data_IF_122494131614
#
_entry.id   IF_122494131614
#
_cell.length_a   1.000
_cell.length_b   1.000
_cell.length_c   1.000
_cell.angle_alpha   90.00
_cell.angle_beta   90.00
_cell.angle_gamma   90.00
#
_symmetry.space_group_name_H-M   'P 1'
#
loop_
_entity.id
_entity.type
_entity.pdbx_description
1 polymer ?
#
# COMPACT_ATOMS: atom_id res chain seq x y z
N UNK A 1 -4.98 10.16 -17.79
CA UNK A 1 -6.03 9.44 -16.90
C UNK A 1 -4.48 9.04 -16.12
N UNK A 2 -4.59 9.17 -15.01
CA UNK A 2 -3.02 8.72 -14.19
C UNK A 2 -3.64 6.68 -13.80
N UNK A 3 -2.69 5.60 -14.05
CA UNK A 3 -2.85 4.69 -13.70
C UNK A 3 -3.06 4.40 -12.39
N UNK A 4 -2.41 5.17 -11.62
CA UNK A 4 -2.50 4.68 -10.18
C UNK A 4 -3.10 5.76 -9.43
N UNK A 5 -3.04 5.87 -7.64
CA UNK A 5 -3.08 6.89 -7.22
C UNK A 5 -1.73 8.00 -7.07
N UNK A 6 -1.71 9.06 -7.09
CA UNK A 6 -0.71 10.44 -7.13
C UNK A 6 0.58 9.67 -6.35
N UNK A 7 0.10 9.28 -5.68
CA UNK A 7 1.12 8.63 -4.19
C UNK A 7 2.11 7.80 -4.57
N UNK A 8 1.40 7.00 -5.71
CA UNK A 8 2.39 5.37 -5.85
C UNK A 8 2.85 5.99 -7.13
N UNK A 9 2.40 6.72 -7.90
CA UNK A 9 3.31 7.32 -9.52
C UNK A 9 3.84 7.58 -8.98
N UNK A 10 4.18 8.91 -8.11
CA UNK A 10 5.22 9.39 -7.00
C UNK A 10 6.73 8.59 -6.92
N UNK A 11 6.09 7.37 -5.77
CA UNK A 11 7.26 6.65 -5.56
C UNK A 11 7.55 5.31 -6.31
N UNK A 12 6.95 5.28 -8.00
CA UNK A 12 7.46 4.52 -8.80
C UNK A 12 8.24 5.22 -9.67
N UNK A 13 7.74 6.72 -9.57
CA UNK A 13 9.04 7.70 -10.74
C UNK A 13 10.30 7.75 -10.12
N UNK A 14 10.42 7.64 -8.50
CA UNK A 14 11.15 8.48 -7.60
C UNK A 14 12.24 6.70 -7.94
N UNK A 15 11.68 5.47 -7.51
CA UNK A 15 12.23 3.87 -7.48
C UNK A 15 12.65 3.99 -9.04
N UNK A 16 12.03 3.94 -10.08
CA UNK A 16 12.77 3.34 -11.38
C UNK A 16 13.90 4.55 -11.72
N UNK A 17 14.17 5.76 -11.31
CA UNK A 17 15.13 6.57 -11.66
C UNK A 17 16.27 6.32 -10.92
N UNK A 18 16.31 5.45 -9.42
CA UNK A 18 17.25 5.23 -8.76
C UNK A 18 17.70 3.93 -8.35
N UNK A 19 16.88 2.89 -8.62
CA UNK A 19 17.34 1.50 -8.23
C UNK A 19 18.18 0.54 -9.42
N UNK A 20 18.98 0.27 -8.49
CA UNK A 20 19.56 -0.53 -9.74
C UNK A 20 18.87 -2.02 -10.24
N UNK A 21 19.69 -2.62 -11.05
CA UNK A 21 19.23 -4.10 -11.72
C UNK A 21 17.98 -5.06 -10.42
N UNK A 22 19.12 -5.70 -9.55
CA UNK A 22 18.61 -6.49 -8.12
C UNK A 22 17.30 -5.80 -7.38
N UNK A 23 17.38 -4.26 -7.34
CA UNK A 23 16.63 -3.38 -6.76
C UNK A 23 15.14 -3.30 -7.72
N UNK A 24 15.39 -3.49 -8.60
CA UNK A 24 14.37 -3.30 -10.15
C UNK A 24 13.67 -4.70 -10.25
N UNK A 25 14.17 -6.33 -9.76
CA UNK A 25 13.82 -6.88 -10.05
C UNK A 25 12.55 -7.48 -8.72
N UNK A 26 13.36 -6.60 -7.89
CA UNK A 26 12.42 -7.18 -6.52
C UNK A 26 11.19 -5.89 -6.46
N UNK A 27 11.51 -4.63 -7.31
CA UNK A 27 10.13 -3.93 -7.64
C UNK A 27 9.19 -4.75 -8.30
N UNK A 28 9.53 -5.50 -9.96
CA UNK A 28 8.95 -6.30 -10.27
C UNK A 28 8.12 -7.12 -9.70
N UNK A 29 8.77 -8.08 -8.62
CA UNK A 29 7.96 -9.16 -7.52
C UNK A 29 6.80 -8.64 -6.50
N UNK A 30 7.56 -7.43 -6.15
CA UNK A 30 6.21 -6.34 -5.78
C UNK A 30 5.44 -5.32 -6.42
N UNK A 31 5.33 -5.76 -7.90
CA UNK A 31 4.69 -4.66 -8.79
C UNK A 31 3.17 -4.09 -8.22
N UNK A 32 2.37 -2.64 -8.60
CA UNK A 32 1.79 -2.14 -7.81
C UNK A 32 0.73 -3.07 -9.17
N UNK A 33 -0.27 -3.33 -8.80
CA UNK A 33 -2.04 -3.44 -9.30
C UNK A 33 -3.09 -2.92 -8.97
N UNK A 34 -3.73 -2.59 -10.03
CA UNK A 34 -5.30 -2.55 -9.52
C UNK A 34 -5.90 -3.86 -8.82
N UNK A 35 -6.90 -3.21 -8.03
CA UNK A 35 -7.39 -4.73 -6.97
C UNK A 35 -8.71 -3.91 -6.79
N UNK A 36 -9.58 -4.98 -6.25
CA UNK A 36 -10.94 -4.59 -5.48
C UNK A 36 -11.21 -5.13 -4.64
N UNK A 37 -11.73 -4.91 -3.17
CA UNK A 37 -11.40 -5.06 -2.37
C UNK A 37 -13.49 -4.92 -1.83
N UNK A 38 -13.84 -6.10 -1.68
CA UNK A 38 -15.07 -6.13 -1.01
C UNK A 38 -15.49 -5.99 0.23
N UNK A 39 -16.34 -4.60 0.77
CA UNK A 39 -16.65 -4.97 2.37
C UNK A 39 -18.18 -4.93 2.18
N UNK A 40 -18.41 -5.02 3.69
CA UNK A 40 -20.14 -5.09 4.27
C UNK A 40 -19.70 -3.49 4.62
N UNK A 41 -21.25 -2.86 4.48
CA UNK A 41 -21.41 -1.44 4.75
C UNK A 41 -23.04 -1.67 5.68
N UNK A 42 -22.75 -1.18 7.07
CA UNK A 42 -23.89 -1.37 8.13
C UNK A 42 -23.75 0.17 8.36
N UNK A 43 -25.42 0.80 7.72
CA UNK A 43 -25.47 2.11 8.51
C UNK A 43 -27.05 2.47 8.08
N UNK A 44 -27.88 3.05 9.30
CA UNK A 44 -29.20 3.30 8.66
C UNK A 44 -30.36 2.23 8.80
N UNK A 45 -29.74 1.10 9.27
CA UNK A 45 -31.14 0.00 9.40
C UNK A 45 -30.43 -1.12 8.11
N UNK A 46 -29.87 -0.72 7.24
CA UNK A 46 -29.19 -1.53 6.32
C UNK A 46 -27.88 -1.82 6.19
N UNK A 47 -28.20 -3.30 5.65
CA UNK A 47 -26.49 -3.98 5.36
C UNK A 47 -26.02 -4.09 3.97
N UNK A 48 -25.47 -3.78 3.47
CA UNK A 48 -24.62 -3.50 1.59
C UNK A 48 -23.64 -3.80 1.68
N UNK A 49 -23.82 -4.68 0.09
CA UNK A 49 -22.06 -5.41 -0.07
C UNK A 49 -21.58 -4.23 -0.82
N UNK A 50 -20.63 -3.71 -0.26
CA UNK A 50 -19.92 -2.68 -1.47
C UNK A 50 -18.25 -3.32 -1.70
N UNK A 51 -17.82 -2.26 -2.22
CA UNK A 51 -16.12 -2.44 -2.61
C UNK A 51 -15.49 -1.17 -3.22
N UNK A 52 -14.45 -1.34 -2.80
CA UNK A 52 -13.79 -0.10 -3.17
C UNK A 52 -12.33 -0.73 -3.84
N UNK A 53 -11.91 0.37 -5.10
CA UNK A 53 -11.02 -0.02 -5.83
C UNK A 53 -9.52 1.00 -5.58
N UNK A 54 -8.56 0.06 -5.37
CA UNK A 54 -7.08 0.37 -4.67
C UNK A 54 -6.13 -0.26 -5.95
N UNK A 55 -4.85 0.40 -5.10
CA UNK A 55 -3.47 -0.37 -5.47
C UNK A 55 -3.05 -1.08 -4.64
N UNK A 56 -3.08 -2.41 -4.75
CA UNK A 56 -2.42 -3.22 -4.00
C UNK A 56 -0.94 -3.65 -4.93
N UNK A 57 -0.36 -4.60 -4.05
CA UNK A 57 0.62 -5.13 -4.65
C UNK A 57 0.30 -6.81 -5.29
N UNK A 58 0.93 -7.09 -5.93
CA UNK A 58 0.00 -8.23 -6.75
C UNK A 58 0.73 -9.44 -5.72
N UNK A 59 1.77 -9.35 -5.29
CA UNK A 59 2.68 -10.49 -4.19
C UNK A 59 1.78 -10.64 -2.70
N UNK A 60 1.73 -9.61 -2.10
CA UNK A 60 1.35 -9.11 -0.83
C UNK A 60 -0.37 -8.93 -0.60
N UNK A 61 -0.78 -8.68 -1.54
CA UNK A 61 -2.10 -7.99 -1.24
C UNK A 61 -3.17 -8.82 -1.31
N UNK A 62 -3.63 -9.71 0.02
CA UNK A 62 -4.17 -10.94 0.00
C UNK A 62 -5.96 -10.18 0.14
N UNK A 63 -6.98 -10.41 -0.83
CA UNK A 63 -8.45 -10.07 -0.15
C UNK A 63 -8.77 -11.07 0.33
N UNK A 64 -9.04 -10.79 2.03
CA UNK A 64 -9.83 -11.78 2.87
C UNK A 64 -11.18 -11.97 2.39
N UNK A 65 -12.10 -13.30 2.57
CA UNK A 65 -13.76 -12.91 2.44
C UNK A 65 -13.95 -11.48 3.49
N UNK A 66 -14.74 -10.99 2.70
CA UNK A 66 -15.46 -10.06 4.35
C UNK A 66 -15.07 -8.45 4.37
N UNK A 67 -13.63 -8.75 4.06
CA UNK A 67 -12.94 -7.69 4.96
C UNK A 67 -12.19 -6.38 3.89
N UNK A 68 -12.21 -5.12 3.90
CA UNK A 68 -10.98 -4.13 3.58
C UNK A 68 -9.94 -3.46 4.17
N UNK A 69 -9.38 -4.35 5.04
CA UNK A 69 -8.36 -4.49 5.62
C UNK A 69 -7.47 -5.11 4.59
N UNK A 70 -7.15 -4.63 3.43
CA UNK A 70 -6.00 -5.35 3.02
C UNK A 70 -4.85 -4.40 2.51
N UNK A 71 -3.73 -4.64 2.89
CA UNK A 71 -2.45 -3.85 2.52
C UNK A 71 -2.61 -3.67 1.08
N UNK A 72 -2.67 -1.96 0.67
CA UNK A 72 -2.33 -1.63 -0.37
C UNK A 72 -0.60 -1.59 -1.04
N UNK A 73 -0.37 -0.94 -2.37
CA UNK A 73 0.56 -0.88 -2.33
C UNK A 73 1.31 0.69 -1.97
N UNK A 74 2.29 1.26 -1.73
CA UNK A 74 3.66 0.46 -1.18
C UNK A 74 3.88 -0.59 -0.53
N UNK A 75 3.62 -2.14 -0.61
CA UNK A 75 3.98 -3.19 0.56
C UNK A 75 5.30 -2.31 1.11
N UNK A 76 5.46 -3.35 2.28
CA UNK A 76 7.06 -3.17 3.44
C UNK A 76 7.96 -3.34 2.29
N UNK A 77 7.87 -4.44 1.48
CA UNK A 77 9.10 -4.87 0.89
C UNK A 77 9.42 -3.49 0.02
N UNK A 78 8.51 -3.10 -1.00
CA UNK A 78 9.04 -2.01 -1.81
C UNK A 78 9.24 -0.05 -0.78
N UNK A 79 8.77 -0.16 0.24
CA UNK A 79 9.46 0.83 1.24
C UNK A 79 10.34 0.59 1.78
N UNK A 80 11.27 -0.92 1.86
CA UNK A 80 12.50 -1.23 2.06
C UNK A 80 13.67 -1.07 1.08
N UNK A 81 13.16 -0.69 -0.28
CA UNK A 81 13.64 -0.29 -1.39
C UNK A 81 13.98 1.49 -1.02
N UNK A 82 13.31 2.47 -0.71
CA UNK A 82 13.59 3.67 -0.64
C UNK A 82 14.58 4.13 0.46
N UNK A 83 14.44 3.42 1.61
CA UNK A 83 15.99 3.22 2.72
C UNK A 83 16.86 3.77 2.30
N UNK A 84 17.46 2.86 1.50
CA UNK A 84 18.58 3.23 0.13
C UNK A 84 18.98 4.63 0.20
N UNK A 85 17.99 5.40 -0.34
CA UNK A 85 17.85 6.92 -0.47
C UNK A 85 17.56 7.46 0.41
N UNK A 86 17.58 7.59 1.58
CA UNK A 86 17.07 8.14 2.90
C UNK A 86 17.93 9.41 2.87
N UNK A 87 18.68 9.72 2.09
CA UNK A 87 19.78 10.85 2.12
C UNK A 87 19.47 11.76 0.52
N UNK A 88 18.46 11.17 0.01
CA UNK A 88 18.18 11.85 -1.19
C UNK A 88 17.26 12.90 -1.26
N UNK A 89 17.48 14.07 -1.60
CA UNK A 89 16.66 15.20 -1.89
C UNK A 89 14.92 14.95 -2.08
N UNK A 90 15.18 13.99 -3.30
CA UNK A 90 13.82 14.02 -3.36
C UNK A 90 13.06 12.49 -2.32
N UNK A 91 13.61 11.95 -1.43
CA UNK A 91 13.05 10.90 -0.74
C UNK A 91 11.85 11.45 0.11
N UNK A 92 10.68 11.05 -0.02
CA UNK A 92 9.24 11.56 1.13
C UNK A 92 9.71 11.27 2.29
N UNK A 93 9.77 11.59 3.37
CA UNK A 93 10.15 11.37 4.51
C UNK A 93 8.30 10.09 4.83
N UNK A 94 7.28 9.91 4.11
CA UNK A 94 6.54 9.23 4.34
C UNK A 94 6.77 7.37 4.06
N UNK A 95 7.73 7.52 2.79
CA UNK A 95 8.01 6.29 2.16
C UNK A 95 8.97 5.44 3.33
N UNK A 96 8.55 5.51 4.69
CA UNK A 96 8.81 4.66 5.56
C UNK A 96 8.42 3.06 5.42
N UNK A 97 9.13 1.87 5.79
CA UNK A 97 8.69 1.24 6.18
C UNK A 97 7.64 0.80 6.99
N UNK A 98 7.82 1.13 8.25
CA UNK A 98 6.92 1.46 8.83
C UNK A 98 5.55 1.44 8.74
N UNK A 99 5.17 2.48 7.93
CA UNK A 99 4.25 2.64 7.57
C UNK A 99 3.31 2.21 6.79
N UNK A 100 1.86 1.41 7.12
CA UNK A 100 1.19 0.44 6.19
C UNK A 100 0.23 1.01 5.74
N UNK A 101 -0.05 1.58 4.83
CA UNK A 101 -0.98 1.67 3.74
C UNK A 101 -2.05 0.47 3.12
N UNK A 102 -3.27 1.01 3.82
CA UNK A 102 -4.66 0.08 3.50
C UNK A 102 -4.99 0.29 2.23
N UNK A 103 -5.95 -0.43 2.30
CA UNK A 103 -7.17 -0.36 1.02
C UNK A 103 -8.22 1.23 1.21
N UNK A 104 -8.29 1.41 2.32
CA UNK A 104 -9.25 2.29 3.19
C UNK A 104 -8.57 3.40 2.68
N UNK A 105 -7.19 3.72 2.37
CA UNK A 105 -6.47 5.08 2.48
C UNK A 105 -5.91 5.53 3.81
N UNK A 106 -6.12 4.36 5.21
CA UNK A 106 -5.80 4.67 6.33
C UNK A 106 -4.21 4.33 6.34
N UNK A 107 -3.49 4.89 6.97
CA UNK A 107 -1.49 4.75 7.21
C UNK A 107 -1.76 4.11 8.43
N UNK A 108 -1.34 3.03 8.81
CA UNK A 108 -1.17 2.53 10.20
C UNK A 108 0.22 2.33 10.33
N UNK A 109 1.05 3.25 12.09
CA UNK A 109 1.97 3.02 12.21
C UNK A 109 2.09 1.58 13.05
N UNK A 110 3.06 1.05 13.00
CA UNK A 110 3.22 -0.67 13.76
C UNK A 110 2.62 -0.50 15.48
N UNK A 111 2.62 1.32 15.55
CA UNK A 111 2.56 1.28 17.36
C UNK A 111 1.14 1.22 17.27
N UNK A 112 0.29 1.71 16.34
CA UNK A 112 -1.36 1.79 16.51
C UNK A 112 -1.82 0.58 15.85
N UNK A 113 -1.05 -0.17 15.45
CA UNK A 113 -1.54 -1.53 14.84
C UNK A 113 -1.73 -2.60 16.31
N UNK A 114 -0.64 -2.66 17.00
CA UNK A 114 -0.52 -3.16 18.51
C UNK A 114 -2.02 -3.09 19.13
N UNK A 115 -2.29 -2.30 19.28
CA UNK A 115 -3.53 -1.51 20.73
C UNK A 115 -5.10 -1.99 20.16
N UNK A 116 -5.07 -2.15 18.29
CA UNK A 116 -6.58 -3.03 17.75
C UNK A 116 -6.71 -4.04 17.91
N UNK A 117 -5.98 -5.06 18.02
CA UNK A 117 -6.07 -6.65 18.60
C UNK A 117 -6.26 -7.25 19.75
N UNK A 118 -5.94 -5.88 20.74
CA UNK A 118 -6.57 -6.55 22.33
C UNK A 118 -7.51 -6.23 23.31
N UNK A 119 -8.47 -5.42 22.00
CA UNK A 119 -10.34 -5.38 22.14
C UNK A 119 -11.13 -6.62 21.79
#
# INVERSE_FOLDING_TARGET
>A
MTRFEPYVEELLDFLLKRLDEAGFERLLVHEPRRMYAPYIFSGGGRVEQRGLMFTGCRTCSRIPEGGFNVEAWPCAHVLRLTLRFADDPGHHPGWRPENALFASGRLIHPDDAEDKFRS
#
